data_IF_801851090171
#
_entry.id   IF_801851090171
#
_cell.length_a   1.000
_cell.length_b   1.000
_cell.length_c   1.000
_cell.angle_alpha   90.00
_cell.angle_beta   90.00
_cell.angle_gamma   90.00
#
_symmetry.space_group_name_H-M   'P 1'
#
loop_
_entity.id
_entity.type
_entity.pdbx_description
1 polymer ?
#
# COMPACT_ATOMS: atom_id res chain seq x y z
N UNK A 1 0.11 24.40 -41.28
CA UNK A 1 -0.60 24.59 -39.65
C UNK A 1 -0.36 23.21 -38.99
N UNK A 2 0.90 22.22 -38.82
CA UNK A 2 0.22 20.70 -38.24
C UNK A 2 1.48 20.68 -37.10
N UNK A 3 1.67 22.02 -36.55
CA UNK A 3 2.65 21.41 -35.80
C UNK A 3 2.05 21.30 -34.10
N UNK A 4 0.72 21.55 -33.72
CA UNK A 4 -0.08 22.31 -32.33
C UNK A 4 -0.28 20.85 -32.19
N UNK A 5 -0.68 19.79 -32.99
CA UNK A 5 -1.41 18.20 -32.90
C UNK A 5 -0.80 17.40 -31.98
N UNK A 6 0.88 17.63 -32.63
CA UNK A 6 1.57 16.18 -32.05
C UNK A 6 2.20 16.68 -30.40
N UNK A 7 2.31 18.17 -30.07
CA UNK A 7 2.76 18.20 -28.81
C UNK A 7 1.34 18.52 -27.80
N UNK A 8 0.26 18.10 -28.26
CA UNK A 8 -0.74 17.68 -27.46
C UNK A 8 -0.73 16.43 -27.38
N UNK A 9 -0.58 15.86 -28.02
CA UNK A 9 -0.17 14.32 -28.61
C UNK A 9 0.25 14.19 -27.41
N UNK A 10 1.73 14.19 -27.76
CA UNK A 10 2.94 14.14 -26.38
C UNK A 10 2.81 14.42 -25.15
N UNK A 11 1.64 15.65 -25.02
CA UNK A 11 1.32 15.70 -23.29
C UNK A 11 0.35 15.34 -22.86
N UNK A 12 -0.32 14.42 -23.33
CA UNK A 12 -1.15 13.74 -22.97
C UNK A 12 -0.57 12.18 -22.54
N UNK A 13 0.25 11.79 -23.83
CA UNK A 13 1.03 10.60 -23.33
C UNK A 13 1.85 10.89 -22.44
N UNK A 14 2.34 12.12 -22.04
CA UNK A 14 3.56 12.15 -20.96
C UNK A 14 2.57 12.24 -19.77
N UNK A 15 1.37 12.85 -19.34
CA UNK A 15 0.20 12.79 -18.49
C UNK A 15 -0.22 11.60 -18.36
N UNK A 16 -0.07 10.32 -19.30
CA UNK A 16 -0.56 8.83 -18.85
C UNK A 16 0.15 8.51 -18.56
N UNK A 17 1.32 8.64 -18.89
CA UNK A 17 2.80 7.66 -18.43
C UNK A 17 2.92 8.39 -16.89
N UNK A 18 2.62 9.18 -16.56
CA UNK A 18 2.99 10.13 -14.66
C UNK A 18 2.09 9.35 -14.20
N UNK A 19 0.71 9.41 -14.39
CA UNK A 19 -0.63 8.92 -13.77
C UNK A 19 -0.44 7.01 -13.59
N UNK A 20 -0.05 6.19 -14.79
CA UNK A 20 0.92 5.05 -14.55
C UNK A 20 2.08 4.37 -13.42
N UNK A 21 2.69 5.52 -13.31
CA UNK A 21 4.14 5.30 -12.47
C UNK A 21 3.37 6.07 -11.46
N UNK A 22 2.14 6.63 -11.27
CA UNK A 22 1.98 7.01 -9.67
C UNK A 22 0.79 5.84 -9.53
N UNK A 23 -0.12 5.04 -10.38
CA UNK A 23 -0.34 3.66 -9.99
C UNK A 23 0.07 2.94 -9.59
N UNK A 24 1.48 2.68 -9.45
CA UNK A 24 1.85 1.67 -9.31
C UNK A 24 2.13 0.87 -7.48
N UNK A 25 1.32 1.72 -6.67
CA UNK A 25 0.82 1.23 -5.49
C UNK A 25 1.61 0.46 -4.93
N UNK A 26 3.40 0.95 -4.98
CA UNK A 26 4.57 0.94 -4.38
C UNK A 26 4.72 2.19 -2.81
N UNK A 27 5.13 0.97 -1.93
CA UNK A 27 5.58 2.43 -1.02
C UNK A 27 6.42 1.43 -0.09
N UNK A 28 7.26 2.49 0.67
CA UNK A 28 8.38 2.24 1.01
C UNK A 28 8.14 1.99 2.92
N UNK A 29 8.60 1.04 3.55
CA UNK A 29 8.67 0.86 5.23
C UNK A 29 10.07 0.77 5.07
N UNK A 30 10.50 1.51 6.31
CA UNK A 30 12.29 1.23 7.12
C UNK A 30 12.18 -0.19 7.53
N UNK A 31 13.41 -1.10 7.21
CA UNK A 31 13.93 -2.53 7.56
C UNK A 31 13.45 -2.43 9.20
N UNK A 32 13.74 -2.09 9.92
CA UNK A 32 13.25 -1.90 11.18
C UNK A 32 11.28 -2.12 11.65
N UNK A 33 10.98 -1.50 10.58
CA UNK A 33 9.32 -1.94 10.45
C UNK A 33 9.24 -3.03 9.68
N UNK A 34 7.25 -3.51 9.78
CA UNK A 34 6.71 -4.53 9.65
C UNK A 34 6.17 -3.74 8.90
N UNK A 35 5.79 -4.34 7.11
CA UNK A 35 4.93 -3.51 5.77
C UNK A 35 4.15 -4.50 5.46
N UNK A 36 2.52 -4.01 5.75
CA UNK A 36 1.59 -4.45 5.70
C UNK A 36 0.55 -3.46 4.64
N UNK A 37 -0.36 -4.32 3.88
CA UNK A 37 -1.40 -3.62 2.98
C UNK A 37 -2.75 -3.55 3.97
N UNK A 38 -3.14 -2.57 3.99
CA UNK A 38 -4.32 -2.60 5.64
C UNK A 38 -5.84 -1.29 4.74
N UNK A 39 -6.67 -1.51 4.89
CA UNK A 39 -7.89 -0.64 4.66
C UNK A 39 -8.29 -0.20 5.92
N UNK A 40 -9.10 0.66 6.53
CA UNK A 40 -10.31 0.96 7.44
C UNK A 40 -11.45 0.04 7.05
N UNK A 41 -11.91 -0.75 8.10
CA UNK A 41 -13.49 -0.92 8.12
C UNK A 41 -14.28 -0.07 8.42
N UNK A 42 -15.00 1.22 8.53
CA UNK A 42 -15.59 2.13 8.67
C UNK A 42 -16.91 1.96 8.63
N UNK A 43 -17.11 0.09 8.86
CA UNK A 43 -18.52 -0.20 9.42
C UNK A 43 -18.35 -0.44 10.86
N UNK A 44 -17.34 -0.09 11.88
CA UNK A 44 -17.00 -0.58 12.43
C UNK A 44 -16.77 0.51 13.83
N UNK A 45 -16.95 1.21 15.21
CA UNK A 45 -16.78 1.53 15.92
C UNK A 45 -16.54 1.53 16.99
N UNK A 46 -15.23 1.49 17.83
CA UNK A 46 -13.97 2.32 17.32
C UNK A 46 -13.25 1.17 15.93
N UNK A 47 -12.91 2.36 14.80
CA UNK A 47 -12.59 1.43 13.44
C UNK A 47 -11.38 0.47 13.78
N UNK A 48 -11.75 -0.85 13.07
CA UNK A 48 -11.04 -1.83 12.78
C UNK A 48 -10.37 -1.62 11.42
N UNK A 49 -8.92 -2.62 11.42
CA UNK A 49 -7.93 -2.27 10.30
C UNK A 49 -8.18 -4.22 9.97
N UNK A 50 -8.37 -4.22 8.54
CA UNK A 50 -8.13 -5.38 7.78
C UNK A 50 -6.96 -5.41 7.34
N UNK A 51 -5.79 -5.97 7.79
CA UNK A 51 -4.86 -6.32 7.20
C UNK A 51 -4.50 -7.80 6.27
N UNK A 52 -3.73 -7.30 5.42
CA UNK A 52 -2.89 -8.35 4.42
C UNK A 52 -1.74 -8.12 4.27
N UNK A 53 -0.87 -8.91 3.13
CA UNK A 53 0.53 -9.17 2.69
C UNK A 53 0.78 -8.06 2.16
N UNK A 54 1.94 -7.71 2.46
CA UNK A 54 2.91 -6.69 0.98
C UNK A 54 3.76 -7.35 0.82
N UNK A 55 3.98 -7.34 -0.17
CA UNK A 55 4.73 -7.89 -1.40
C UNK A 55 6.10 -6.91 -1.46
N UNK A 56 7.60 -7.64 -1.32
CA UNK A 56 8.40 -7.23 -1.27
C UNK A 56 9.30 -7.28 -3.30
N UNK A 57 9.18 -6.01 -3.79
CA UNK A 57 9.73 -6.14 -5.27
C UNK A 57 11.49 -6.08 -4.85
N UNK A 58 11.66 -5.12 -4.44
CA UNK A 58 13.43 -4.88 -3.98
C UNK A 58 13.76 -4.18 -3.16
N UNK A 59 14.66 -3.96 -2.35
CA UNK A 59 14.99 -2.86 -1.53
C UNK A 59 15.96 -2.19 -1.80
N UNK A 60 15.18 -0.95 -2.47
CA UNK A 60 15.44 0.26 -3.03
C UNK A 60 16.40 1.35 -2.84
N UNK A 61 16.22 1.13 -0.72
CA UNK A 61 17.80 1.67 -0.43
C UNK A 61 17.91 1.34 0.52
N UNK A 62 18.99 1.16 1.32
CA UNK A 62 20.34 0.45 2.14
C UNK A 62 19.30 -0.07 3.61
N UNK A 63 18.54 0.96 3.87
CA UNK A 63 17.76 0.84 5.04
C UNK A 63 16.08 0.77 5.01
N UNK A 64 15.29 0.60 3.78
CA UNK A 64 14.26 0.77 3.12
C UNK A 64 13.78 -0.55 2.09
N UNK A 65 12.69 -1.13 2.56
CA UNK A 65 11.95 -2.26 2.01
C UNK A 65 11.00 -1.52 0.64
N UNK A 66 10.64 -1.80 -0.38
CA UNK A 66 10.09 -1.27 -1.43
C UNK A 66 9.27 -2.43 -1.45
N UNK A 67 7.89 -2.12 -0.99
CA UNK A 67 6.97 -3.01 -0.46
C UNK A 67 5.45 -2.61 -1.48
N UNK A 68 4.53 -3.60 -2.16
CA UNK A 68 3.39 -3.32 -2.87
C UNK A 68 2.22 -4.17 -2.60
N UNK A 69 1.20 -3.63 -2.72
CA UNK A 69 -0.38 -4.43 -2.18
C UNK A 69 -1.03 -4.77 -3.29
N UNK A 70 -0.48 -4.95 -4.38
CA UNK A 70 -0.95 -5.29 -5.72
C UNK A 70 -1.25 -6.87 -5.54
N UNK A 71 -0.72 -7.81 -5.02
CA UNK A 71 -1.26 -8.75 -4.78
C UNK A 71 -1.43 -9.44 -3.10
N UNK A 72 -2.17 -8.20 -2.63
CA UNK A 72 -2.76 -8.57 -1.21
C UNK A 72 -4.14 -9.24 -1.15
N UNK A 73 -4.43 -9.67 -2.00
CA UNK A 73 -5.96 -10.00 -2.02
C UNK A 73 -7.10 -9.49 -1.58
N UNK A 74 -6.52 -7.91 -0.74
CA UNK A 74 -7.52 -7.95 0.15
C UNK A 74 -9.52 -7.81 0.18
N UNK A 75 -10.14 -8.68 0.68
CA UNK A 75 -11.66 -8.44 -0.29
C UNK A 75 -12.13 -7.22 -0.37
N UNK A 76 -12.28 -5.98 0.27
CA UNK A 76 -13.13 -4.85 0.24
C UNK A 76 -11.64 -4.16 0.22
N UNK A 77 -12.00 -3.36 -0.57
CA UNK A 77 -11.35 -1.34 -0.43
C UNK A 77 -10.13 -1.60 -1.11
N UNK A 78 -9.67 0.15 -1.57
CA UNK A 78 -8.49 0.31 -1.76
C UNK A 78 -7.73 -0.33 -1.00
N UNK A 79 -6.72 -1.01 -0.53
CA UNK A 79 -5.48 -1.30 0.57
C UNK A 79 -4.56 -0.40 0.06
N UNK A 80 -4.33 0.25 1.40
CA UNK A 80 -3.43 1.50 1.34
C UNK A 80 -1.92 0.60 2.07
N UNK A 81 -0.73 1.04 1.66
CA UNK A 81 0.46 0.93 2.37
C UNK A 81 0.36 1.30 3.86
N UNK A 82 0.84 0.42 4.84
CA UNK A 82 1.01 0.54 6.44
C UNK A 82 2.52 -0.21 6.61
N UNK A 83 2.87 0.76 7.56
CA UNK A 83 4.17 0.00 8.26
C UNK A 83 3.77 0.23 9.73
N UNK A 84 4.64 -0.79 11.06
CA UNK A 84 3.89 -0.80 12.27
C UNK A 84 5.58 -1.31 12.29
N UNK A 85 5.96 -0.60 13.58
CA UNK A 85 7.02 -0.88 14.62
C UNK A 85 7.24 -2.21 15.18
N UNK A 86 5.83 -2.46 15.47
CA UNK A 86 5.86 -3.92 15.90
C UNK A 86 5.37 -5.30 14.70
N UNK A 87 5.24 -6.15 15.02
CA UNK A 87 3.79 -6.82 14.05
C UNK A 87 2.51 -7.18 14.85
N UNK A 88 2.08 -7.28 14.00
CA UNK A 88 0.36 -7.31 13.75
C UNK A 88 -0.05 -8.77 14.21
N UNK A 89 1.32 -9.44 14.03
CA UNK A 89 0.40 -10.75 13.38
C UNK A 89 0.78 -11.39 12.10
N UNK A 90 0.34 -12.87 12.14
CA UNK A 90 0.96 -13.11 10.64
C UNK A 90 -0.22 -13.39 9.79
N UNK A 91 -0.25 -11.86 8.55
CA UNK A 91 -1.00 -11.55 7.54
C UNK A 91 -1.06 -12.78 6.12
N UNK A 92 0.48 -12.84 6.28
CA UNK A 92 1.23 -13.82 5.10
C UNK A 92 0.68 -15.21 5.21
N UNK A 93 0.50 -16.04 6.60
CA UNK A 93 0.22 -17.10 6.29
C UNK A 93 -1.51 -17.51 6.12
N UNK A 94 -2.26 -16.37 6.22
CA UNK A 94 -3.85 -16.16 5.73
C UNK A 94 -4.64 -16.63 4.60
N UNK A 95 -5.27 -17.36 4.10
CA UNK A 95 -6.20 -17.37 2.98
C UNK A 95 -6.43 -16.00 1.87
N UNK A 96 -6.10 -15.85 0.82
CA UNK A 96 -6.55 -14.76 0.29
C UNK A 96 -7.80 -14.62 0.20
N UNK A 97 -8.74 -13.17 0.97
CA UNK A 97 -10.09 -13.12 1.01
C UNK A 97 -10.23 -13.26 2.78
N UNK A 98 -9.18 -13.81 3.31
CA UNK A 98 -9.48 -13.89 4.97
C UNK A 98 -8.48 -12.46 5.41
N UNK A 99 -8.82 -11.66 5.49
CA UNK A 99 -8.10 -10.35 6.11
C UNK A 99 -7.73 -10.38 7.66
N UNK A 100 -6.63 -10.00 8.04
CA UNK A 100 -6.36 -10.06 9.86
C UNK A 100 -6.79 -9.31 10.19
N UNK A 101 -7.98 -9.47 11.08
CA UNK A 101 -8.61 -8.32 11.67
C UNK A 101 -7.71 -7.35 12.78
N UNK A 102 -7.45 -6.17 12.56
CA UNK A 102 -6.96 -5.37 13.84
C UNK A 102 -7.92 -4.57 14.38
N UNK A 103 -7.61 -4.46 15.25
CA UNK A 103 -8.64 -3.43 16.54
C UNK A 103 -7.78 -2.03 16.30
N UNK A 104 -8.67 -0.94 16.20
CA UNK A 104 -7.82 0.01 16.51
C UNK A 104 -6.98 0.56 17.67
N UNK A 105 -6.85 -0.04 18.68
CA UNK A 105 -5.68 0.01 19.86
C UNK A 105 -4.89 -0.88 19.86
N UNK A 106 -4.94 -1.82 19.28
CA UNK A 106 -3.95 -3.03 18.41
C UNK A 106 -2.87 -2.74 17.76
N UNK A 107 -3.68 -1.43 16.35
CA UNK A 107 -3.24 -0.88 15.36
C UNK A 107 -2.46 -0.11 16.37
N UNK A 108 -2.52 0.87 17.26
CA UNK A 108 -1.71 2.04 17.73
C UNK A 108 -0.76 1.69 18.49
N UNK A 109 -1.14 0.35 19.32
CA UNK A 109 -0.02 -0.27 20.23
C UNK A 109 1.15 -0.68 19.18
N UNK A 110 1.03 -1.42 17.78
CA UNK A 110 1.80 -1.78 17.10
C UNK A 110 2.85 -0.69 16.51
N UNK A 111 2.54 0.73 16.63
CA UNK A 111 3.00 1.73 16.00
C UNK A 111 2.48 1.72 14.36
N UNK A 112 1.24 1.11 13.72
CA UNK A 112 1.23 1.22 12.75
C UNK A 112 1.07 3.19 12.34
N UNK A 113 1.05 3.11 10.72
CA UNK A 113 0.28 3.98 10.28
C UNK A 113 0.63 3.97 8.82
N UNK A 114 -0.44 4.68 7.75
CA UNK A 114 -0.14 4.86 6.58
C UNK A 114 0.44 5.06 6.16
N UNK A 115 1.12 4.65 5.00
CA UNK A 115 2.61 5.64 4.17
C UNK A 115 2.00 5.98 3.40
N UNK A 116 2.39 7.03 2.18
CA UNK A 116 2.05 7.34 1.27
C UNK A 116 2.75 6.15 -0.04
N UNK A 117 2.20 6.09 -0.77
CA UNK A 117 2.62 5.48 -2.02
C UNK A 117 3.84 6.37 -3.12
N UNK A 118 4.76 5.77 -3.56
CA UNK A 118 6.44 6.53 -3.67
C UNK A 118 6.11 6.64 -5.28
#
# INVERSE_FOLDING_TARGET
MHFSNFSNLLSVIFMLLIVIACATGLFACPRSQYGYCAFEDLLTIPINYAFGPAFALSSTTPNSLSLTCQYSHLPVGTPKGTCCDKSVGDAFLRSPGDPLIIYYDDYIKAGCHEVPSA
#
